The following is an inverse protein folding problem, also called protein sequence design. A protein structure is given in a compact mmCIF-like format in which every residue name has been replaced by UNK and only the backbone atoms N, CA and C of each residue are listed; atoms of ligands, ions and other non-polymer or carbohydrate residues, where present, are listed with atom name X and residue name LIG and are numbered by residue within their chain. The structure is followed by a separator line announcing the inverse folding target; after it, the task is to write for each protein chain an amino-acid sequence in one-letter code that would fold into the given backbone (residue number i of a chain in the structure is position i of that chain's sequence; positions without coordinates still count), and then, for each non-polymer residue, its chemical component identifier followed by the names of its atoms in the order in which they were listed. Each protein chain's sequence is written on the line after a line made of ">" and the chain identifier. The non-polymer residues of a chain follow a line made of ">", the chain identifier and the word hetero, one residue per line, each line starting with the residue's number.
data_IF_904733084876
#
_entry.id   IF_904733084876
#
_cell.length_a   1.000
_cell.length_b   1.000
_cell.length_c   1.000
_cell.angle_alpha   90.00
_cell.angle_beta   90.00
_cell.angle_gamma   90.00
#
_symmetry.space_group_name_H-M   'P 1'
#
loop_
_entity.id
_entity.type
_entity.pdbx_description
1 polymer ?
#
# COMPACT_ATOMS: atom_id res chain seq x y z
N UNK A 1 -18.37 -6.45 4.19
CA UNK A 1 -17.51 -5.61 3.95
C UNK A 1 -16.21 -4.99 5.66
N UNK A 2 -16.68 -4.82 6.42
CA UNK A 2 -16.38 -4.21 7.83
C UNK A 2 -15.55 -5.51 8.22
N UNK A 3 -15.65 -6.70 8.57
CA UNK A 3 -15.13 -7.78 8.82
C UNK A 3 -14.37 -7.70 7.84
N UNK A 4 -14.18 -8.16 6.72
CA UNK A 4 -13.16 -8.35 5.88
C UNK A 4 -11.92 -7.29 5.88
N UNK A 5 -12.41 -5.84 6.54
CA UNK A 5 -11.42 -4.82 6.44
C UNK A 5 -10.51 -5.09 7.86
N UNK A 6 -11.58 -5.74 9.20
CA UNK A 6 -10.86 -6.17 10.40
C UNK A 6 -9.98 -7.26 10.18
N UNK A 7 -10.25 -8.22 9.35
CA UNK A 7 -9.56 -9.52 9.30
C UNK A 7 -8.08 -8.85 8.48
N UNK A 8 -8.55 -8.43 7.59
CA UNK A 8 -6.77 -8.09 6.99
C UNK A 8 -5.96 -7.08 7.85
N UNK A 9 -6.50 -6.19 8.40
CA UNK A 9 -6.13 -5.21 9.42
C UNK A 9 -5.13 -6.09 10.70
N UNK A 10 -5.74 -7.09 11.21
CA UNK A 10 -5.56 -8.26 11.42
C UNK A 10 -3.98 -8.99 10.97
N UNK A 11 -4.35 -9.65 10.18
CA UNK A 11 -3.24 -10.49 9.32
C UNK A 11 -2.52 -9.72 8.79
N UNK A 12 -2.34 -8.02 8.64
CA UNK A 12 -0.91 -7.02 8.48
C UNK A 12 -0.27 -6.61 10.56
N UNK A 13 -1.22 -6.81 11.37
CA UNK A 13 -0.52 -6.54 12.31
C UNK A 13 0.84 -6.96 12.31
N UNK A 14 1.16 -8.44 12.18
CA UNK A 14 2.51 -8.84 12.25
C UNK A 14 3.93 -7.35 11.77
N UNK A 15 3.24 -7.28 9.94
CA UNK A 15 3.96 -6.57 9.23
C UNK A 15 4.14 -5.35 9.70
N UNK A 16 3.24 -4.56 10.53
CA UNK A 16 3.43 -2.82 10.98
C UNK A 16 4.21 -2.84 11.84
N UNK A 17 5.19 -3.96 12.64
CA UNK A 17 6.26 -3.75 13.26
C UNK A 17 7.39 -3.56 12.25
N UNK A 18 7.66 -4.82 11.14
CA UNK A 18 8.73 -4.82 10.07
C UNK A 18 8.78 -3.72 9.59
N UNK A 19 8.11 -2.71 9.22
CA UNK A 19 7.76 -1.66 8.42
C UNK A 19 8.73 -0.65 8.96
N UNK A 20 9.09 -0.48 10.64
CA UNK A 20 10.11 0.31 11.41
C UNK A 20 11.28 0.00 10.95
N UNK A 21 11.47 -1.76 10.70
CA UNK A 21 12.66 -1.96 10.19
C UNK A 21 13.44 -1.42 9.23
N UNK A 22 14.54 -1.20 8.95
CA UNK A 22 15.33 -0.43 7.92
C UNK A 22 15.89 -1.73 6.79
N UNK A 23 15.57 -1.98 5.74
CA UNK A 23 16.06 -2.86 4.69
C UNK A 23 17.87 -2.33 4.96
N UNK A 24 18.54 -3.37 4.66
CA UNK A 24 20.06 -3.34 4.61
C UNK A 24 20.50 -2.52 3.21
N UNK A 25 21.43 -1.65 3.70
CA UNK A 25 21.42 -0.47 2.67
C UNK A 25 22.68 -1.26 1.30
N UNK A 26 22.79 -2.45 1.53
CA UNK A 26 23.58 -3.06 0.50
C UNK A 26 22.54 -4.22 -0.49
N UNK A 27 20.77 -3.79 0.52
CA UNK A 27 19.79 -5.06 -0.44
C UNK A 27 19.47 -6.73 0.61
N UNK A 28 18.40 -7.20 0.46
CA UNK A 28 19.26 -8.12 1.05
C UNK A 28 19.45 -9.39 0.78
N UNK A 29 19.98 -9.43 -0.79
CA UNK A 29 20.17 -10.75 -1.62
C UNK A 29 21.66 -10.71 -0.98
N UNK A 30 21.72 -9.61 -1.07
CA UNK A 30 23.85 -9.37 -0.92
C UNK A 30 23.96 -9.68 0.57
N UNK A 31 22.71 -8.59 1.15
CA UNK A 31 23.88 -9.13 2.71
C UNK A 31 23.34 -10.75 3.30
N UNK A 32 22.61 -11.12 3.05
CA UNK A 32 21.98 -12.67 3.07
C UNK A 32 23.25 -14.03 2.35
N UNK A 33 23.40 -13.50 0.99
CA UNK A 33 24.87 -14.10 0.33
C UNK A 33 26.08 -13.50 1.33
N UNK A 34 26.33 -12.66 1.51
CA UNK A 34 27.65 -12.32 2.71
C UNK A 34 27.63 -12.77 3.85
N UNK A 35 26.76 -12.70 4.84
CA UNK A 35 26.09 -12.91 6.04
C UNK A 35 26.36 -14.95 5.56
N UNK A 36 26.11 -15.70 4.85
CA UNK A 36 26.20 -17.19 4.60
C UNK A 36 27.45 -17.40 3.73
N UNK A 37 28.22 -16.44 3.90
CA UNK A 37 29.77 -16.85 3.47
C UNK A 37 29.79 -16.91 1.66
N UNK A 38 28.90 -16.97 1.15
CA UNK A 38 28.55 -17.25 -0.29
C UNK A 38 29.39 -16.19 -1.29
N UNK A 39 29.86 -16.54 -2.81
CA UNK A 39 30.80 -15.73 -3.59
C UNK A 39 28.88 -15.00 -4.75
N UNK A 40 29.21 -14.16 -4.92
CA UNK A 40 28.56 -14.08 -6.26
C UNK A 40 28.31 -15.61 -7.36
N UNK A 41 29.93 -15.99 -7.34
CA UNK A 41 29.71 -16.91 -8.55
C UNK A 41 28.90 -18.22 -7.91
N UNK A 42 29.10 -18.32 -6.66
CA UNK A 42 28.46 -19.56 -5.98
C UNK A 42 26.59 -19.16 -5.81
N UNK A 43 26.42 -17.79 -5.82
CA UNK A 43 24.83 -17.92 -5.86
C UNK A 43 24.61 -17.99 -7.29
N UNK A 44 25.62 -17.46 -8.34
CA UNK A 44 24.49 -17.72 -9.55
C UNK A 44 24.74 -19.04 -10.40
N UNK A 45 25.78 -19.86 -9.87
CA UNK A 45 25.29 -21.35 -10.16
C UNK A 45 24.32 -21.89 -9.81
N UNK A 46 23.99 -21.53 -8.32
CA UNK A 46 22.53 -22.20 -7.87
C UNK A 46 21.36 -21.57 -8.08
N UNK A 47 21.24 -20.46 -8.73
CA UNK A 47 20.20 -19.72 -9.49
C UNK A 47 20.18 -20.34 -11.39
N UNK A 48 21.49 -20.53 -11.54
CA UNK A 48 21.55 -21.33 -12.98
C UNK A 48 21.88 -19.90 -13.99
N UNK A 49 22.56 -19.03 -13.95
CA UNK A 49 22.89 -17.67 -14.10
C UNK A 49 23.83 -17.58 -14.10
N UNK A 50 24.44 -16.67 -15.20
CA UNK A 50 25.90 -16.05 -14.97
C UNK A 50 26.13 -15.02 -13.89
N UNK A 51 27.47 -14.95 -13.36
CA UNK A 51 27.53 -14.23 -12.11
C UNK A 51 27.66 -12.51 -12.09
N UNK A 52 27.57 -12.26 -13.42
CA UNK A 52 27.18 -10.75 -13.45
C UNK A 52 25.57 -10.27 -13.55
N UNK A 53 24.99 -11.53 -13.90
CA UNK A 53 23.30 -11.50 -13.39
C UNK A 53 22.77 -11.42 -11.72
N UNK A 54 23.99 -12.35 -11.17
CA UNK A 54 23.98 -11.58 -9.31
C UNK A 54 24.03 -10.55 -9.40
N UNK A 55 25.54 -10.05 -10.07
CA UNK A 55 25.51 -8.50 -9.96
C UNK A 55 24.34 -7.18 -10.11
N UNK A 56 24.04 -7.54 -10.78
CA UNK A 56 23.00 -6.95 -11.70
C UNK A 56 21.47 -6.97 -11.05
N UNK A 57 21.50 -8.15 -10.21
CA UNK A 57 20.31 -8.35 -9.28
C UNK A 57 20.16 -7.80 -8.04
N UNK A 58 21.40 -7.80 -7.45
CA UNK A 58 21.62 -7.33 -6.25
C UNK A 58 21.86 -5.58 -6.14
N UNK A 59 22.01 -5.06 -7.04
CA UNK A 59 21.98 -3.22 -8.06
C UNK A 59 20.85 -3.16 -8.02
N UNK A 60 19.89 -4.03 -8.64
CA UNK A 60 18.73 -3.38 -9.14
C UNK A 60 17.64 -3.45 -8.27
N UNK A 61 17.88 -4.52 -6.95
CA UNK A 61 17.11 -4.41 -5.75
C UNK A 61 17.25 -2.89 -4.96
N UNK A 62 18.16 -2.66 -4.96
CA UNK A 62 18.87 -1.47 -4.14
C UNK A 62 18.01 -0.16 -4.81
N UNK A 63 18.25 -0.41 -6.21
CA UNK A 63 17.42 1.05 -6.98
C UNK A 63 15.91 0.30 -6.98
N UNK A 64 15.68 -0.69 -6.22
CA UNK A 64 14.04 -0.90 -6.45
C UNK A 64 13.27 -1.45 -7.70
N UNK A 65 14.14 -1.72 -8.71
CA UNK A 65 13.68 -2.69 -9.95
C UNK A 65 13.99 -3.84 -10.45
N UNK A 66 13.63 -4.62 -9.05
CA UNK A 66 14.23 -5.96 -8.96
C UNK A 66 12.36 -6.35 -9.21
N UNK A 67 11.94 -7.77 -9.39
CA UNK A 67 10.57 -8.06 -9.75
C UNK A 67 10.67 -9.11 -8.47
N UNK A 68 9.26 -9.06 -7.85
CA UNK A 68 8.94 -10.56 -7.37
C UNK A 68 9.38 -11.48 -7.35
N UNK A 69 9.35 -12.19 -8.68
CA UNK A 69 9.82 -13.31 -9.33
C UNK A 69 11.52 -13.51 -9.04
N UNK A 70 12.06 -12.34 -9.43
CA UNK A 70 13.01 -12.43 -9.28
C UNK A 70 13.60 -12.81 -7.81
N UNK A 71 13.04 -11.77 -7.26
CA UNK A 71 13.29 -12.20 -5.65
C UNK A 71 13.14 -13.40 -5.03
N UNK A 72 12.05 -13.67 -5.06
CA UNK A 72 12.01 -15.39 -4.87
C UNK A 72 12.48 -16.64 -5.61
N UNK A 73 13.50 -16.40 -6.54
CA UNK A 73 14.28 -17.38 -7.05
C UNK A 73 15.84 -16.90 -6.38
N UNK A 74 15.77 -15.54 -5.97
CA UNK A 74 16.93 -15.36 -5.03
C UNK A 74 16.95 -16.37 -3.89
N UNK A 75 15.81 -15.80 -3.29
CA UNK A 75 15.39 -16.59 -1.63
C UNK A 75 15.39 -17.66 -1.72
N UNK A 76 14.74 -18.69 -2.64
CA UNK A 76 14.99 -19.91 -2.66
C UNK A 76 16.39 -20.46 -2.93
N UNK A 77 17.00 -20.07 -3.61
CA UNK A 77 19.09 -19.73 -3.79
C UNK A 77 19.72 -19.59 -2.67
N UNK A 78 19.29 -18.86 -1.61
CA UNK A 78 19.89 -18.69 -0.78
C UNK A 78 19.42 -19.42 0.82
N UNK A 79 18.33 -20.56 0.47
CA UNK A 79 17.55 -21.07 1.35
C UNK A 79 17.02 -20.26 2.51
N UNK A 80 16.11 -19.12 1.59
CA UNK A 80 15.03 -18.48 2.03
C UNK A 80 13.83 -18.28 1.91
N UNK A 81 12.82 -18.28 2.54
CA UNK A 81 11.19 -17.30 1.78
C UNK A 81 11.34 -15.81 1.97
N UNK A 82 11.02 -15.67 0.43
CA UNK A 82 10.27 -14.47 -0.12
C UNK A 82 9.03 -14.12 0.88
N UNK A 83 9.08 -13.03 1.70
CA UNK A 83 7.43 -12.62 2.07
C UNK A 83 7.25 -11.04 1.87
N UNK A 84 6.10 -10.62 1.33
CA UNK A 84 6.07 -9.20 1.44
C UNK A 84 4.76 -8.60 1.63
N UNK A 85 4.45 -7.67 2.00
CA UNK A 85 3.05 -7.57 2.42
C UNK A 85 2.89 -5.82 1.84
N UNK A 86 1.58 -5.52 1.78
CA UNK A 86 1.37 -3.80 1.71
C UNK A 86 0.72 -3.37 2.93
N UNK A 87 1.79 -2.79 3.88
CA UNK A 87 1.08 -2.37 5.22
C UNK A 87 0.76 -1.19 4.93
N UNK A 88 -0.49 -0.27 5.55
CA UNK A 88 -1.54 0.27 5.55
C UNK A 88 -1.10 1.32 6.98
N UNK A 89 -0.70 3.16 6.51
CA UNK A 89 0.09 4.04 7.26
C UNK A 89 -1.30 3.69 8.55
N UNK A 90 -2.67 3.54 8.51
CA UNK A 90 -3.82 3.45 9.11
C UNK A 90 -4.17 2.36 9.21
N UNK A 91 -5.45 1.89 9.66
CA UNK A 91 -6.39 0.90 9.91
C UNK A 91 -7.09 1.25 8.82
N UNK A 92 -7.61 0.26 7.83
CA UNK A 92 -8.37 0.83 6.99
C UNK A 92 -9.99 1.05 7.09
N UNK A 93 -10.14 1.19 8.29
CA UNK A 93 -11.62 1.59 8.51
C UNK A 93 -11.68 2.72 8.63
N UNK A 94 -10.39 3.38 9.14
CA UNK A 94 -9.97 5.00 9.27
C UNK A 94 -9.58 5.72 7.91
N UNK A 95 -8.94 4.32 7.16
CA UNK A 95 -8.69 5.39 5.97
C UNK A 95 -10.09 5.38 4.85
N UNK A 96 -11.39 4.30 5.13
CA UNK A 96 -12.40 5.05 4.41
C UNK A 96 -13.08 5.57 4.77
N UNK A 97 -13.34 6.09 6.53
CA UNK A 97 -13.86 7.45 6.97
C UNK A 97 -13.11 8.28 6.54
N UNK A 98 -12.09 8.64 6.28
CA UNK A 98 -11.22 9.73 5.92
C UNK A 98 -11.71 10.30 4.42
N UNK A 99 -11.64 9.32 3.75
CA UNK A 99 -11.66 9.36 2.44
C UNK A 99 -13.64 9.24 2.13
N UNK A 100 -14.41 8.76 3.17
CA UNK A 100 -15.92 9.37 2.72
C UNK A 100 -16.24 10.64 3.24
N UNK A 101 -15.72 11.32 4.12
CA UNK A 101 -15.81 12.57 4.69
C UNK A 101 -14.83 13.50 3.65
N UNK A 102 -14.04 13.20 2.80
CA UNK A 102 -13.23 13.94 1.73
C UNK A 102 -14.13 13.77 -0.08
N UNK A 103 -15.03 12.99 0.06
CA UNK A 103 -15.94 12.45 -1.07
C UNK A 103 -17.42 13.25 -0.80
N UNK A 104 -17.80 13.28 0.32
CA UNK A 104 -18.87 13.89 0.73
C UNK A 104 -18.91 14.99 0.90
N UNK A 105 -17.74 15.81 1.04
CA UNK A 105 -17.48 17.64 1.00
C UNK A 105 -17.11 17.88 -0.69
N UNK A 106 -16.37 16.80 -0.86
CA UNK A 106 -16.83 16.92 -2.52
C UNK A 106 -17.76 17.18 -3.27
N UNK A 107 -18.33 15.96 -3.12
CA UNK A 107 -19.53 16.20 -4.19
C UNK A 107 -20.46 17.35 -3.88
N UNK A 108 -20.89 17.79 -2.13
CA UNK A 108 -21.71 18.83 -2.19
C UNK A 108 -21.17 19.67 -2.22
N UNK A 109 -20.05 20.55 -2.15
CA UNK A 109 -19.27 21.63 -2.38
C UNK A 109 -19.48 21.62 -4.19
N UNK A 110 -19.94 20.95 -4.70
CA UNK A 110 -20.06 21.11 -6.70
C UNK A 110 -21.92 21.02 -6.53
N UNK A 111 -22.28 20.16 -5.77
CA UNK A 111 -23.90 20.54 -5.60
C UNK A 111 -24.54 22.33 -4.92
N UNK A 112 -23.33 22.64 -4.33
CA UNK A 112 -24.10 24.23 -3.34
C UNK A 112 -23.25 25.28 -4.76
N UNK A 113 -22.03 24.86 -5.60
CA UNK A 113 -21.50 25.89 -6.31
C UNK A 113 -23.26 26.06 -7.76
N UNK A 114 -23.79 24.99 -7.90
CA UNK A 114 -24.37 24.43 -8.84
C UNK A 114 -26.28 25.57 -8.35
N UNK A 115 -26.64 25.32 -7.02
CA UNK A 115 -27.44 25.82 -6.30
C UNK A 115 -27.19 27.46 -6.06
N UNK A 116 -26.55 27.95 -5.52
CA UNK A 116 -25.54 29.08 -5.37
C UNK A 116 -25.86 30.16 -6.83
N UNK A 117 -25.94 29.61 -8.01
CA UNK A 117 -26.87 30.35 -9.13
C UNK A 117 -27.73 30.24 -9.01
N UNK A 118 -28.95 29.38 -8.38
CA UNK A 118 -30.27 29.67 -8.40
C UNK A 118 -30.74 30.18 -6.63
N UNK A 119 -29.69 31.06 -5.91
CA UNK A 119 -30.30 31.76 -5.24
C UNK A 119 -30.58 31.30 -3.76
N UNK A 120 -30.36 29.84 -3.98
CA UNK A 120 -30.86 29.33 -2.36
C UNK A 120 -29.43 29.34 -1.29
N UNK A 121 -29.18 30.05 -0.59
CA UNK A 121 -28.37 30.09 0.81
C UNK A 121 -29.04 28.75 2.00
N UNK A 122 -28.20 27.27 1.89
CA UNK A 122 -27.83 26.52 2.51
C UNK A 122 -27.62 26.75 3.75
N UNK A 123 -27.95 27.10 5.54
CA UNK A 123 -27.29 26.67 6.50
C UNK A 123 -26.19 26.25 6.84
N UNK A 124 -24.97 26.82 7.53
CA UNK A 124 -23.62 26.30 7.59
C UNK A 124 -24.08 24.74 8.50
N UNK A 125 -24.54 24.87 9.36
CA UNK A 125 -25.12 23.66 9.88
C UNK A 125 -25.56 22.11 9.42
N UNK A 126 -26.66 23.08 8.81
CA UNK A 126 -27.74 21.93 7.53
C UNK A 126 -26.51 21.48 6.40
N UNK A 127 -25.69 22.23 6.07
CA UNK A 127 -24.64 21.42 5.23
C UNK A 127 -23.77 20.77 5.67
N UNK A 128 -23.11 20.75 7.07
CA UNK A 128 -22.69 19.91 7.92
C UNK A 128 -22.92 18.70 7.91
N UNK A 129 -24.83 18.41 8.40
CA UNK A 129 -25.51 17.67 8.86
C UNK A 129 -25.42 16.93 7.12
N UNK A 130 -25.82 17.08 6.07
CA UNK A 130 -26.09 16.53 4.73
C UNK A 130 -24.02 15.56 4.61
N UNK A 131 -23.41 16.92 4.95
CA UNK A 131 -21.89 16.11 4.71
C UNK A 131 -21.82 14.67 5.03
N UNK A 132 -22.60 14.91 6.89
CA UNK A 132 -21.93 13.56 7.68
C UNK A 132 -23.03 11.98 7.33
N UNK A 133 -24.23 13.03 6.22
CA UNK A 133 -25.00 11.58 6.08
C UNK A 133 -24.37 10.92 4.92
N UNK A 134 -24.07 11.96 3.91
CA UNK A 134 -23.90 11.32 3.03
C UNK A 134 -22.19 10.29 2.53
N UNK A 135 -20.94 10.82 3.45
CA UNK A 135 -19.89 10.15 4.04
C UNK A 135 -21.13 8.87 4.27
N UNK A 136 -21.62 8.65 5.43
CA UNK A 136 -22.03 7.52 5.86
C UNK A 136 -22.70 6.53 5.15
N UNK A 137 -23.36 7.03 4.32
CA UNK A 137 -23.93 6.56 2.99
C UNK A 137 -23.04 6.13 1.92
N UNK A 138 -21.96 6.94 1.50
CA UNK A 138 -20.68 6.34 0.72
C UNK A 138 -19.63 5.54 0.86
N UNK A 139 -19.91 5.19 2.48
CA UNK A 139 -19.19 4.22 3.44
C UNK A 139 -19.65 2.80 3.50
N UNK A 140 -21.26 3.23 3.78
CA UNK A 140 -21.79 1.71 4.11
C UNK A 140 -22.22 1.00 2.71
N UNK A 141 -22.42 1.73 1.25
CA UNK A 141 -22.65 1.20 0.03
C UNK A 141 -21.00 0.88 -0.78
N UNK A 142 -20.20 1.17 -0.14
CA UNK A 142 -18.95 1.22 -0.84
C UNK A 142 -19.01 2.13 -2.64
N UNK A 143 -20.11 2.98 -2.33
CA UNK A 143 -19.83 3.77 -3.37
C UNK A 143 -18.95 4.04 -4.37
N UNK A 144 -18.53 3.97 -5.69
CA UNK A 144 -18.03 4.23 -6.74
C UNK A 144 -17.29 5.82 -6.75
N UNK A 145 -18.18 7.00 -6.22
CA UNK A 145 -17.45 7.90 -5.95
C UNK A 145 -16.91 8.69 -4.85
N UNK A 146 -16.73 7.49 -3.69
CA UNK A 146 -15.73 7.81 -2.59
C UNK A 146 -14.21 7.34 -3.15
N UNK A 147 -13.94 7.06 -4.16
CA UNK A 147 -12.68 7.03 -4.98
C UNK A 147 -12.62 7.77 -6.08
N UNK A 148 -13.45 8.14 -6.67
CA UNK A 148 -13.33 9.35 -7.61
C UNK A 148 -12.61 10.40 -7.43
N UNK A 149 -11.94 10.99 -8.56
CA UNK A 149 -11.33 12.61 -8.56
C UNK A 149 -12.55 13.07 -9.43
N UNK A 150 -13.37 12.93 -10.02
CA UNK A 150 -14.12 13.78 -11.06
C UNK A 150 -15.54 13.98 -10.48
#
# INVERSE_FOLDING_TARGET
>A
MKTQRKSLDEKLRAFVKARAELRPKAGWIRALREALGMTTSQLAERMGIQQSGVTLMEKREVEKKVTLETLERAAKALNCELVYALVPRENLEKIVDEQAARAAKRILARTLHTMRLETQEVGAAESSLHERELATELKNKLDRRLWGTR
#
